data_IF_730390747837
#
_entry.id   IF_730390747837
#
_cell.length_a   1.000
_cell.length_b   1.000
_cell.length_c   1.000
_cell.angle_alpha   90.00
_cell.angle_beta   90.00
_cell.angle_gamma   90.00
#
_symmetry.space_group_name_H-M   'P 1'
#
loop_
_entity.id
_entity.type
_entity.pdbx_description
1 polymer ?
#
# COMPACT_ATOMS: atom_id res chain seq x y z
N UNK A 1 -12.19 20.63 15.09
CA UNK A 1 -11.58 20.52 13.91
C UNK A 1 -10.36 20.86 13.78
N UNK A 2 -9.56 19.59 13.29
CA UNK A 2 -7.94 19.42 12.93
C UNK A 2 -8.04 20.97 11.81
N UNK A 3 -6.92 21.82 11.96
CA UNK A 3 -6.65 22.44 10.39
C UNK A 3 -5.94 22.08 9.76
N UNK A 4 -5.79 21.48 8.58
CA UNK A 4 -4.80 20.69 7.83
C UNK A 4 -3.63 21.38 7.47
N UNK A 5 -2.52 21.43 7.92
CA UNK A 5 -1.00 22.08 7.72
C UNK A 5 -0.01 20.90 6.96
N UNK A 6 1.45 21.71 6.52
CA UNK A 6 2.17 20.65 6.31
C UNK A 6 2.99 19.16 7.33
N UNK A 7 2.69 19.78 8.36
CA UNK A 7 3.47 19.00 9.85
C UNK A 7 2.32 17.35 9.50
N UNK A 8 1.00 17.81 9.71
CA UNK A 8 0.04 16.39 9.24
C UNK A 8 -0.19 15.71 8.55
N UNK A 9 0.00 16.38 6.91
CA UNK A 9 -0.06 15.99 5.85
C UNK A 9 1.49 15.07 5.72
N UNK A 10 2.84 15.54 5.99
CA UNK A 10 3.67 14.57 6.51
C UNK A 10 3.59 13.40 7.45
N UNK A 11 3.08 13.80 8.17
CA UNK A 11 2.43 12.61 9.49
C UNK A 11 1.86 11.45 8.98
N UNK A 12 0.99 12.40 8.42
CA UNK A 12 -0.02 11.46 7.33
C UNK A 12 0.51 10.02 5.94
N UNK A 13 0.99 10.90 5.51
CA UNK A 13 1.93 10.40 4.46
C UNK A 13 2.98 9.33 5.30
N UNK A 14 3.72 9.58 6.20
CA UNK A 14 4.55 8.72 6.81
C UNK A 14 3.96 7.34 7.41
N UNK A 15 2.65 7.56 8.00
CA UNK A 15 1.57 6.13 8.39
C UNK A 15 1.59 5.60 7.29
N UNK A 16 0.97 6.03 6.47
CA UNK A 16 1.01 5.18 5.08
C UNK A 16 1.71 4.80 4.32
N UNK A 17 3.30 5.45 4.27
CA UNK A 17 4.60 4.64 3.95
C UNK A 17 4.59 3.48 4.83
N UNK A 18 4.99 3.72 5.98
CA UNK A 18 4.87 2.42 7.12
C UNK A 18 4.23 1.17 6.76
N UNK A 19 2.91 1.62 6.31
CA UNK A 19 1.80 0.50 6.17
C UNK A 19 2.58 -0.15 4.67
N UNK A 20 2.89 0.34 3.74
CA UNK A 20 3.20 0.64 1.95
C UNK A 20 4.45 -0.87 2.73
N UNK A 21 5.20 -0.42 3.09
CA UNK A 21 6.48 -1.34 3.52
C UNK A 21 6.10 -2.76 4.55
N UNK A 22 5.37 -2.46 5.55
CA UNK A 22 4.70 -3.66 5.67
C UNK A 22 4.05 -5.09 4.79
N UNK A 23 3.18 -4.35 3.89
CA UNK A 23 2.12 -4.94 2.95
C UNK A 23 3.61 -5.30 1.94
N UNK A 24 3.95 -4.83 1.70
CA UNK A 24 5.11 -5.48 0.24
C UNK A 24 6.01 -6.02 0.93
N UNK A 25 6.58 -6.47 2.10
CA UNK A 25 7.16 -7.26 2.57
C UNK A 25 6.57 -8.31 2.83
N UNK A 26 5.52 -8.23 3.61
CA UNK A 26 4.30 -9.32 3.26
C UNK A 26 3.87 -10.01 2.55
N UNK A 27 4.14 -9.54 0.94
CA UNK A 27 3.45 -9.97 -0.52
C UNK A 27 4.69 -10.51 -0.50
N UNK A 28 6.10 -10.02 -0.63
CA UNK A 28 6.95 -10.33 -0.99
C UNK A 28 7.42 -11.53 -0.34
N UNK A 29 7.60 -12.03 0.77
CA UNK A 29 7.96 -13.54 1.58
C UNK A 29 6.38 -14.22 1.23
N UNK A 30 5.44 -14.31 0.85
CA UNK A 30 4.17 -15.13 0.62
C UNK A 30 4.50 -15.30 -0.80
N UNK A 31 4.98 -14.35 -1.64
CA UNK A 31 4.74 -14.57 -3.10
C UNK A 31 5.50 -15.92 -3.20
N UNK A 32 6.93 -15.89 -2.47
CA UNK A 32 8.09 -17.03 -2.93
C UNK A 32 7.21 -18.54 -2.35
N UNK A 33 6.46 -18.60 -1.58
CA UNK A 33 6.09 -19.63 -1.00
C UNK A 33 4.57 -19.94 -1.78
N UNK A 34 3.82 -19.19 -1.91
CA UNK A 34 1.97 -19.12 -2.42
C UNK A 34 1.95 -18.87 -3.57
N UNK A 35 3.01 -18.82 -4.36
CA UNK A 35 2.34 -18.70 -6.35
C UNK A 35 2.32 -20.56 -6.76
N UNK A 36 2.58 -21.37 -6.37
CA UNK A 36 2.42 -22.71 -6.77
C UNK A 36 2.21 -23.57 -5.65
N UNK A 37 1.55 -23.65 -4.47
CA UNK A 37 0.91 -24.33 -3.54
C UNK A 37 1.17 -26.12 -3.50
N UNK A 38 1.80 -26.71 -3.22
CA UNK A 38 1.72 -28.30 -3.67
C UNK A 38 0.18 -28.99 -2.69
N UNK A 39 0.32 -29.94 -3.90
CA UNK A 39 -0.60 -30.93 -3.67
C UNK A 39 -0.21 -31.89 -2.02
N UNK A 40 -1.57 -32.23 -1.30
CA UNK A 40 -1.15 -33.08 -0.40
C UNK A 40 -1.41 -34.55 -1.07
N UNK A 41 -1.65 -34.88 -2.35
CA UNK A 41 -1.69 -35.72 -3.38
C UNK A 41 -1.89 -36.23 -4.22
N UNK A 42 -2.33 -37.42 -4.98
CA UNK A 42 -2.64 -37.13 -6.50
C UNK A 42 -4.08 -37.65 -6.51
N UNK A 43 -4.78 -37.96 -5.64
CA UNK A 43 -6.46 -37.98 -5.38
C UNK A 43 -6.96 -37.08 -6.02
N UNK A 44 -8.04 -37.38 -6.57
CA UNK A 44 -9.24 -36.22 -6.77
C UNK A 44 -9.13 -34.74 -6.56
N UNK A 45 -9.09 -35.28 -5.06
CA UNK A 45 -9.68 -34.18 -4.12
C UNK A 45 -8.76 -33.37 -3.87
N UNK A 46 -7.42 -34.16 -3.56
CA UNK A 46 -6.26 -33.33 -3.42
C UNK A 46 -6.10 -32.21 -4.82
N UNK A 47 -6.41 -32.36 -6.01
CA UNK A 47 -6.41 -31.68 -6.95
C UNK A 47 -7.30 -31.15 -6.88
N UNK A 48 -8.55 -30.60 -6.79
CA UNK A 48 -9.49 -29.58 -6.59
C UNK A 48 -9.12 -29.10 -5.52
N UNK A 49 -8.68 -29.42 -4.65
CA UNK A 49 -8.31 -28.63 -3.13
C UNK A 49 -7.05 -27.44 -3.52
N UNK A 50 -6.14 -27.85 -4.14
CA UNK A 50 -5.67 -27.36 -4.72
C UNK A 50 -5.47 -26.23 -6.09
N UNK A 51 -6.73 -26.43 -6.47
CA UNK A 51 -7.24 -25.40 -7.52
C UNK A 51 -8.37 -24.16 -6.59
N UNK A 52 -9.10 -24.78 -5.77
CA UNK A 52 -9.91 -23.84 -4.62
C UNK A 52 -8.74 -23.14 -4.05
N UNK A 53 -7.96 -22.93 -3.02
CA UNK A 53 -6.67 -23.13 -2.45
C UNK A 53 -5.93 -21.85 -3.25
N UNK A 54 -5.27 -22.12 -4.26
CA UNK A 54 -4.58 -21.25 -5.54
C UNK A 54 -5.50 -20.49 -6.10
N UNK A 55 -6.35 -20.66 -6.55
CA UNK A 55 -7.26 -19.53 -7.11
C UNK A 55 -7.75 -18.28 -5.83
N UNK A 56 -7.92 -18.82 -4.44
CA UNK A 56 -7.77 -18.00 -3.53
C UNK A 56 -6.81 -17.00 -2.65
N UNK A 57 -5.90 -17.56 -3.20
CA UNK A 57 -4.16 -17.18 -2.72
C UNK A 57 -3.92 -15.97 -4.02
N UNK A 58 -4.04 -16.21 -5.05
CA UNK A 58 -4.19 -15.19 -6.02
C UNK A 58 -4.71 -14.07 -5.85
N UNK A 59 -6.05 -14.61 -5.72
CA UNK A 59 -6.98 -13.18 -5.11
C UNK A 59 -6.45 -12.30 -4.15
N UNK A 60 -5.66 -12.80 -3.13
CA UNK A 60 -5.32 -12.15 -2.19
C UNK A 60 -4.32 -11.60 -2.30
N UNK A 61 -3.11 -12.15 -3.22
CA UNK A 61 -2.10 -11.27 -4.01
C UNK A 61 -2.70 -10.26 -4.53
N UNK A 62 -3.23 -10.44 -5.32
CA UNK A 62 -4.26 -9.30 -6.26
C UNK A 62 -4.56 -8.36 -6.11
N UNK A 63 -5.76 -8.22 -4.97
CA UNK A 63 -6.11 -7.56 -3.95
C UNK A 63 -5.32 -6.53 -3.16
N UNK A 64 -4.50 -7.62 -2.64
CA UNK A 64 -3.06 -6.58 -1.30
C UNK A 64 -2.17 -6.05 -2.33
N UNK A 65 -1.91 -6.31 -3.77
CA UNK A 65 -1.50 -5.37 -5.01
C UNK A 65 -1.96 -4.40 -5.37
N UNK A 66 -2.91 -4.31 -5.84
CA UNK A 66 -3.87 -3.45 -6.10
C UNK A 66 -4.16 -2.08 -4.80
N UNK A 67 -4.03 -3.01 -3.45
CA UNK A 67 -4.21 -1.42 -2.55
C UNK A 67 -2.86 -0.83 -2.31
N UNK A 68 -1.69 -1.62 -2.35
CA UNK A 68 -0.33 -1.30 -2.71
C UNK A 68 -0.18 0.16 -3.24
N UNK A 69 -0.61 -0.01 -4.59
CA UNK A 69 -1.09 0.89 -5.99
C UNK A 69 -1.59 2.04 -5.07
N UNK A 70 -2.97 2.11 -5.01
CA UNK A 70 -3.58 3.01 -4.38
C UNK A 70 -2.84 3.91 -2.74
N UNK A 71 -2.13 3.27 -1.77
CA UNK A 71 -1.24 4.01 -0.79
C UNK A 71 0.06 4.52 -1.66
N UNK A 72 0.05 4.30 -2.52
CA UNK A 72 1.34 5.23 -3.35
C UNK A 72 1.25 6.17 -4.02
N UNK A 73 -0.14 6.38 -4.72
CA UNK A 73 -0.58 7.32 -5.26
C UNK A 73 -1.43 8.31 -3.96
N UNK A 74 -1.66 8.11 -3.16
CA UNK A 74 -2.15 9.13 -1.70
C UNK A 74 -0.85 9.29 -0.90
N UNK A 75 0.24 8.53 -1.42
CA UNK A 75 0.95 9.36 -0.35
C UNK A 75 1.72 10.56 -1.64
N UNK A 76 2.00 10.34 -3.05
CA UNK A 76 2.41 11.20 -4.02
C UNK A 76 1.58 12.37 -4.19
N UNK A 77 -0.17 12.46 -3.35
CA UNK A 77 -0.92 13.24 -3.37
C UNK A 77 -0.42 14.36 -2.34
N UNK A 78 -0.20 13.71 -0.93
CA UNK A 78 0.31 14.10 -0.03
C UNK A 78 1.65 14.80 0.18
N UNK A 79 2.64 14.09 -0.94
CA UNK A 79 3.82 14.88 -1.21
C UNK A 79 3.30 16.43 -2.25
N UNK A 80 2.29 16.15 -3.11
CA UNK A 80 2.28 17.48 -3.56
C UNK A 80 1.40 18.51 -2.60
N UNK A 81 0.16 17.86 -2.10
CA UNK A 81 0.19 18.97 -0.99
C UNK A 81 1.01 19.60 0.03
N UNK A 82 1.84 18.67 0.34
CA UNK A 82 2.48 19.59 1.22
C UNK A 82 3.71 20.84 0.69
N UNK A 83 3.96 20.20 -0.86
CA UNK A 83 4.65 21.60 -1.65
C UNK A 83 3.79 22.48 -1.74
N UNK A 84 2.71 22.14 -2.45
CA UNK A 84 1.70 23.62 -2.11
C UNK A 84 1.50 23.95 -0.80
N UNK A 85 1.36 23.80 0.25
CA UNK A 85 1.28 24.35 1.88
C UNK A 85 2.52 24.57 1.93
N UNK A 86 3.93 24.59 1.59
CA UNK A 86 5.17 25.20 1.95
C UNK A 86 5.32 26.30 1.24
N UNK A 87 4.82 26.25 -0.28
CA UNK A 87 4.88 27.57 -1.13
C UNK A 87 3.86 28.62 -0.48
N UNK A 88 2.44 28.36 -0.53
CA UNK A 88 2.02 29.09 0.31
C UNK A 88 2.39 29.84 1.80
N UNK A 89 2.80 28.87 2.48
CA UNK A 89 3.57 29.65 3.75
C UNK A 89 4.51 30.34 3.20
N UNK A 90 5.17 29.82 2.42
CA UNK A 90 6.70 30.85 2.29
C UNK A 90 5.81 32.36 1.49
N UNK A 91 5.28 32.25 0.52
CA UNK A 91 4.63 33.08 -0.12
C UNK A 91 4.11 34.20 0.91
N UNK A 92 3.23 33.90 1.76
CA UNK A 92 2.77 35.02 3.02
C UNK A 92 4.08 35.50 4.06
N UNK A 93 4.76 34.74 4.38
CA UNK A 93 5.99 35.34 5.03
C UNK A 93 6.81 36.39 3.98
N UNK A 94 6.45 36.53 2.61
CA UNK A 94 7.49 37.36 2.21
C UNK A 94 6.33 38.82 1.87
N UNK A 95 5.41 38.30 1.19
CA UNK A 95 4.01 39.59 1.49
C UNK A 95 3.56 40.56 2.43
N UNK A 96 4.78 40.17 3.40
CA UNK A 96 4.44 41.43 4.86
C UNK A 96 6.17 41.71 5.27
N UNK A 97 7.00 41.87 3.80
CA UNK A 97 8.05 42.98 3.92
C UNK A 97 8.08 43.44 3.19
#
# INVERSE_FOLDING_TARGET
MTQINITNVLQARAALMEQVDSIQFALNNASLDLTAIPRCGDDPVSRDAQKIFQAKINHILDTHGAYLVELYEACARLDEAAVQYGLVEGDNTESFR
#
